data_IF_378312929586
#
_entry.id   IF_378312929586
#
_cell.length_a   1.000
_cell.length_b   1.000
_cell.length_c   1.000
_cell.angle_alpha   90.00
_cell.angle_beta   90.00
_cell.angle_gamma   90.00
#
_symmetry.space_group_name_H-M   'P 1'
#
loop_
_entity.id
_entity.type
_entity.pdbx_description
1 polymer ?
#
# COMPACT_ATOMS: atom_id res chain seq x y z
N UNK A 1 34.04 12.51 -48.46
CA UNK A 1 32.66 12.19 -47.99
C UNK A 1 32.35 11.76 -46.43
N UNK A 2 32.93 12.67 -45.57
CA UNK A 2 32.59 11.89 -43.97
C UNK A 2 32.61 12.81 -43.08
N UNK A 3 32.15 14.23 -43.32
CA UNK A 3 31.36 15.17 -42.20
C UNK A 3 29.78 14.81 -42.23
N UNK A 4 29.22 14.45 -43.19
CA UNK A 4 27.50 14.90 -43.02
C UNK A 4 26.78 13.46 -42.16
N UNK A 5 27.63 12.20 -42.71
CA UNK A 5 26.93 10.91 -42.00
C UNK A 5 27.11 11.08 -40.71
N UNK A 6 28.00 11.65 -39.53
CA UNK A 6 28.30 11.62 -38.54
C UNK A 6 27.43 12.97 -37.76
N UNK A 7 27.28 13.97 -38.01
CA UNK A 7 26.07 14.57 -37.31
C UNK A 7 24.70 13.98 -37.51
N UNK A 8 24.64 13.29 -38.84
CA UNK A 8 23.19 12.64 -38.58
C UNK A 8 22.74 11.51 -37.63
N UNK A 9 24.09 10.97 -37.83
CA UNK A 9 24.32 9.61 -36.32
C UNK A 9 23.92 10.36 -34.76
N UNK A 10 24.57 11.62 -34.69
CA UNK A 10 24.49 11.95 -33.24
C UNK A 10 23.29 12.24 -33.39
N UNK A 11 22.59 12.93 -34.04
CA UNK A 11 20.64 13.47 -34.01
C UNK A 11 19.90 13.01 -33.30
N UNK A 12 20.15 11.73 -34.55
CA UNK A 12 19.20 10.27 -34.40
C UNK A 12 19.47 9.56 -32.82
N UNK A 13 20.32 9.54 -32.17
CA UNK A 13 20.19 9.08 -30.98
C UNK A 13 19.84 10.57 -30.04
N UNK A 14 19.97 11.52 -30.13
CA UNK A 14 19.53 12.59 -28.66
C UNK A 14 17.73 12.18 -29.07
N UNK A 15 17.42 12.16 -30.22
CA UNK A 15 15.63 12.41 -30.74
C UNK A 15 15.29 11.31 -30.30
N UNK A 16 16.06 9.94 -30.12
CA UNK A 16 15.15 8.73 -30.07
C UNK A 16 15.16 8.54 -28.33
N UNK A 17 16.67 9.40 -27.74
CA UNK A 17 16.98 9.56 -26.04
C UNK A 17 15.39 10.54 -25.20
N UNK A 18 15.17 11.41 -26.60
CA UNK A 18 14.08 12.15 -25.95
C UNK A 18 12.43 11.47 -26.21
N UNK A 19 12.38 10.93 -26.93
CA UNK A 19 11.37 10.18 -27.09
C UNK A 19 11.21 8.71 -26.16
N UNK A 20 12.02 8.33 -25.77
CA UNK A 20 11.98 7.53 -24.66
C UNK A 20 11.73 8.09 -23.29
N UNK A 21 11.88 9.14 -22.62
CA UNK A 21 12.09 9.87 -21.62
C UNK A 21 10.83 10.09 -21.40
N UNK A 22 10.03 10.77 -22.90
CA UNK A 22 8.40 11.77 -22.74
C UNK A 22 7.65 10.18 -22.76
N UNK A 23 7.84 8.98 -22.87
CA UNK A 23 7.15 7.50 -23.39
C UNK A 23 6.79 7.42 -21.76
N UNK A 24 7.68 7.63 -20.66
CA UNK A 24 7.87 6.98 -19.65
C UNK A 24 6.49 8.15 -18.25
N UNK A 25 6.54 9.37 -18.78
CA UNK A 25 5.86 10.10 -17.54
C UNK A 25 4.38 10.31 -18.60
N UNK A 26 3.45 9.21 -19.09
CA UNK A 26 1.86 9.27 -18.78
C UNK A 26 0.96 8.15 -19.35
N UNK A 27 1.32 6.87 -18.26
CA UNK A 27 0.88 5.74 -17.73
C UNK A 27 0.24 6.38 -16.39
N UNK A 28 -0.33 7.67 -16.47
CA UNK A 28 -1.37 7.64 -15.67
C UNK A 28 -2.99 6.66 -16.08
N UNK A 29 -2.79 5.44 -15.49
CA UNK A 29 -3.37 4.64 -16.23
C UNK A 29 -5.07 4.52 -15.17
N UNK A 30 -5.75 5.35 -16.09
CA UNK A 30 -7.27 5.56 -15.75
C UNK A 30 -7.67 4.54 -15.39
N UNK A 31 -8.12 4.11 -13.93
CA UNK A 31 -8.54 2.59 -13.93
C UNK A 31 -10.21 3.06 -13.63
N UNK A 32 -11.08 2.33 -14.73
CA UNK A 32 -12.03 2.68 -14.56
C UNK A 32 -12.68 1.51 -13.48
N UNK A 33 -13.32 1.86 -12.70
CA UNK A 33 -13.98 1.38 -11.50
C UNK A 33 -15.43 0.98 -11.37
N UNK A 34 -16.31 0.16 -10.72
CA UNK A 34 -17.83 -0.04 -10.70
C UNK A 34 -17.77 0.57 -8.90
N UNK A 35 -19.40 1.07 -9.01
CA UNK A 35 -19.67 1.76 -7.78
C UNK A 35 -19.36 0.36 -6.82
N UNK A 36 -19.16 0.76 -5.09
CA UNK A 36 -19.15 -0.08 -4.06
C UNK A 36 -17.80 -0.91 -4.05
N UNK A 37 -16.46 -0.19 -4.95
CA UNK A 37 -14.84 -0.65 -4.85
C UNK A 37 -14.54 0.21 -4.07
N UNK A 38 -13.09 0.22 -3.03
CA UNK A 38 -12.33 0.14 -2.36
C UNK A 38 -11.70 0.93 -3.36
N UNK A 39 -11.10 2.03 -3.81
CA UNK A 39 -9.93 2.76 -4.51
C UNK A 39 -8.98 3.81 -3.51
N UNK A 40 -8.10 3.52 -4.25
CA UNK A 40 -6.78 4.12 -3.13
C UNK A 40 -7.60 5.49 -3.38
N UNK A 41 -6.70 6.53 -2.04
CA UNK A 41 -7.08 7.88 -2.53
C UNK A 41 -5.72 8.36 -1.71
N UNK A 42 -4.28 7.65 -1.53
CA UNK A 42 -3.15 8.18 -0.70
C UNK A 42 -2.21 6.99 -0.73
N UNK A 43 -1.08 6.89 -1.28
CA UNK A 43 -0.09 5.73 -1.68
C UNK A 43 1.50 6.24 -1.20
N UNK A 44 1.82 5.62 -0.26
CA UNK A 44 3.40 5.76 -0.60
C UNK A 44 4.45 4.46 -0.48
N UNK A 45 5.56 4.41 -1.50
CA UNK A 45 6.54 3.60 -1.19
C UNK A 45 7.31 4.04 0.08
N UNK A 46 7.47 2.39 0.96
CA UNK A 46 7.65 2.72 1.94
C UNK A 46 9.13 2.55 2.40
N UNK A 47 10.46 3.01 3.22
CA UNK A 47 11.68 2.69 3.83
C UNK A 47 10.80 1.84 4.82
N UNK A 48 12.18 0.52 5.02
CA UNK A 48 11.51 -0.10 6.46
C UNK A 48 12.50 0.28 7.38
N UNK A 49 12.71 0.68 8.38
CA UNK A 49 12.81 1.13 9.85
C UNK A 49 13.33 0.03 10.43
N UNK A 50 12.49 -1.04 10.73
CA UNK A 50 12.81 -2.11 11.95
C UNK A 50 11.91 -3.10 11.33
N UNK A 51 12.27 -4.52 11.90
CA UNK A 51 11.72 -5.40 11.59
C UNK A 51 12.36 -6.99 12.49
N UNK A 52 11.21 -7.57 12.53
CA UNK A 52 11.64 -8.99 13.33
C UNK A 52 10.78 -10.01 12.65
N UNK A 53 11.33 -11.17 12.80
CA UNK A 53 10.51 -12.66 11.85
C UNK A 53 10.61 -12.49 10.43
N UNK A 54 9.55 -13.28 9.95
CA UNK A 54 9.69 -13.24 8.47
C UNK A 54 9.76 -11.63 7.58
N UNK A 55 9.63 -10.64 8.52
CA UNK A 55 9.32 -9.35 8.05
C UNK A 55 10.65 -8.84 7.92
N UNK A 56 11.91 -9.51 8.38
CA UNK A 56 13.56 -8.78 8.21
C UNK A 56 13.21 -9.20 6.64
N UNK A 57 13.01 -10.26 5.57
CA UNK A 57 13.17 -10.13 4.01
C UNK A 57 12.49 -9.41 3.70
N UNK A 58 11.48 -8.52 3.98
CA UNK A 58 10.27 -7.80 3.43
C UNK A 58 10.95 -7.17 2.71
N UNK A 59 10.83 -6.42 1.02
CA UNK A 59 11.23 -5.19 0.50
C UNK A 59 10.03 -4.97 -0.54
N UNK A 60 10.22 -3.69 -1.13
CA UNK A 60 9.43 -2.86 -2.13
C UNK A 60 8.22 -2.83 -1.40
N UNK A 61 8.28 -2.18 -0.35
CA UNK A 61 6.75 -2.18 0.67
C UNK A 61 6.11 -0.98 0.52
N UNK A 62 4.79 -1.38 -0.17
CA UNK A 62 3.71 0.08 -0.48
C UNK A 62 2.62 -0.02 0.18
N UNK A 63 2.53 1.43 0.64
CA UNK A 63 0.91 1.39 1.71
C UNK A 63 0.23 2.34 1.21
N UNK A 64 -1.50 2.02 1.10
CA UNK A 64 -2.01 2.45 0.57
C UNK A 64 -2.98 2.85 1.71
N UNK A 65 -3.89 4.17 1.81
CA UNK A 65 -5.31 4.40 2.23
C UNK A 65 -6.27 4.02 1.12
N UNK A 66 -6.95 3.15 1.53
CA UNK A 66 -8.41 3.40 0.55
C UNK A 66 -9.58 4.12 1.04
N UNK A 67 -10.52 4.13 0.03
CA UNK A 67 -12.14 4.50 0.70
C UNK A 67 -12.96 3.69 -0.57
N UNK A 68 -13.62 3.18 0.12
CA UNK A 68 -15.11 2.85 -0.82
C UNK A 68 -15.64 3.69 -1.06
N UNK A 69 -16.15 3.91 -2.58
CA UNK A 69 -16.97 4.30 -3.24
C UNK A 69 -18.56 4.01 -2.47
N UNK A 70 -18.85 5.11 -1.83
CA UNK A 70 -20.08 5.54 -1.71
C UNK A 70 -21.10 6.65 -2.23
N UNK A 71 -22.70 5.76 -2.42
CA UNK A 71 -23.05 6.76 -3.42
C UNK A 71 -23.42 8.19 -2.38
N UNK A 72 -23.07 8.46 -1.55
CA UNK A 72 -23.03 9.57 -0.95
C UNK A 72 -21.00 10.15 -0.45
N UNK A 73 -21.05 11.17 -1.73
CA UNK A 73 -20.07 11.96 -1.79
C UNK A 73 -19.65 12.79 -0.81
N UNK A 74 -19.73 12.66 0.50
CA UNK A 74 -19.54 13.70 0.97
C UNK A 74 -18.94 13.09 2.35
N UNK A 75 -18.47 11.47 2.38
CA UNK A 75 -17.52 11.23 3.58
C UNK A 75 -16.43 11.10 2.63
N UNK A 76 -14.97 11.66 3.07
CA UNK A 76 -13.53 11.82 2.78
C UNK A 76 -13.13 10.65 3.31
N UNK A 77 -13.25 10.13 4.29
CA UNK A 77 -12.46 9.24 5.64
C UNK A 77 -12.07 7.79 4.61
N UNK A 78 -10.89 7.61 4.96
CA UNK A 78 -10.25 6.31 4.58
C UNK A 78 -11.19 5.32 4.71
N UNK A 79 -11.32 3.99 4.21
CA UNK A 79 -12.02 2.74 5.04
C UNK A 79 -11.24 1.57 5.01
N UNK A 80 -10.23 1.44 4.40
CA UNK A 80 -9.50 0.18 4.66
C UNK A 80 -7.96 1.22 4.10
N UNK A 81 -7.34 0.00 4.13
CA UNK A 81 -5.87 -0.16 3.81
C UNK A 81 -5.40 -1.22 3.17
N UNK A 82 -4.21 -0.88 1.69
CA UNK A 82 -3.60 -1.82 1.52
C UNK A 82 -2.37 -1.99 1.91
N UNK A 83 -1.63 -2.93 1.93
CA UNK A 83 -0.33 -3.29 2.18
C UNK A 83 0.15 -4.27 1.29
N UNK A 84 1.19 -3.99 0.39
CA UNK A 84 1.77 -4.65 -0.56
C UNK A 84 3.38 -4.67 -0.17
N UNK A 85 4.14 -6.16 0.02
CA UNK A 85 5.25 -5.92 -0.19
C UNK A 85 5.83 -7.74 -0.39
N UNK A 86 7.27 -7.50 -0.91
CA UNK A 86 7.84 -8.95 -1.49
C UNK A 86 8.55 -9.35 -0.47
N UNK A 87 8.92 -10.73 -0.62
CA UNK A 87 9.27 -11.68 0.15
C UNK A 87 10.14 -12.52 -0.93
N UNK A 88 11.49 -12.82 -0.55
CA UNK A 88 12.36 -14.09 -1.51
C UNK A 88 11.72 -15.14 -0.82
N UNK A 89 11.24 -15.71 -2.14
CA UNK A 89 10.86 -17.43 -2.30
C UNK A 89 11.96 -18.65 -1.70
N UNK A 90 11.82 -19.13 -0.56
CA UNK A 90 12.84 -19.96 0.13
C UNK A 90 12.49 -21.23 -0.55
N UNK A 91 12.10 -21.40 -2.29
CA UNK A 91 11.50 -22.80 -2.58
C UNK A 91 12.88 -23.26 -3.08
N UNK A 92 13.52 -24.73 -2.97
CA UNK A 92 14.64 -25.09 -3.28
C UNK A 92 14.04 -25.61 -4.68
N UNK A 93 13.28 -25.09 -5.28
CA UNK A 93 13.42 -25.84 -7.09
C UNK A 93 13.65 -24.36 -7.59
N UNK A 94 14.13 -24.62 -9.24
CA UNK A 94 14.30 -23.85 -9.77
C UNK A 94 14.43 -22.27 -10.41
N UNK A 95 12.93 -22.26 -9.71
CA UNK A 95 12.30 -21.21 -10.25
C UNK A 95 12.17 -19.95 -9.33
N UNK A 96 13.12 -19.53 -8.83
CA UNK A 96 13.75 -18.29 -7.67
C UNK A 96 12.50 -16.95 -7.83
N UNK A 97 11.60 -17.15 -7.95
CA UNK A 97 10.49 -15.69 -8.29
C UNK A 97 9.93 -15.41 -6.24
N UNK A 98 10.28 -14.10 -6.51
CA UNK A 98 10.25 -13.48 -5.74
C UNK A 98 8.66 -13.56 -5.06
N UNK A 99 8.04 -13.51 -4.02
CA UNK A 99 7.10 -13.83 -3.40
C UNK A 99 6.01 -12.34 -3.37
N UNK A 100 5.45 -11.93 -4.40
CA UNK A 100 4.24 -10.56 -4.15
C UNK A 100 3.26 -10.71 -3.17
N UNK A 101 3.43 -10.04 -1.54
CA UNK A 101 2.30 -10.59 -0.94
C UNK A 101 1.46 -8.93 -1.13
N UNK A 102 0.18 -9.29 -0.56
CA UNK A 102 -1.35 -8.16 -0.75
C UNK A 102 -2.03 -8.50 0.80
N UNK A 103 -1.80 -7.44 1.34
CA UNK A 103 -2.69 -7.40 2.81
C UNK A 103 -3.93 -6.49 2.11
N UNK A 104 -5.09 -6.54 2.39
CA UNK A 104 -6.55 -5.69 2.07
C UNK A 104 -6.57 -5.99 3.88
N UNK A 105 -7.45 -4.53 4.31
CA UNK A 105 -7.32 -4.23 5.73
C UNK A 105 -8.45 -3.34 6.09
N UNK A 106 -9.65 -3.37 7.10
CA UNK A 106 -10.88 -2.16 6.96
C UNK A 106 -9.86 -1.75 8.35
N UNK A 107 -10.10 -0.79 8.11
CA UNK A 107 -9.99 0.74 9.23
C UNK A 107 -11.05 0.27 10.08
N UNK A 108 -10.41 0.22 11.36
CA UNK A 108 -11.28 -0.36 13.01
C UNK A 108 -11.43 0.83 13.46
N UNK A 109 -10.37 1.47 13.61
CA UNK A 109 -10.16 2.92 14.49
C UNK A 109 -9.75 4.02 13.99
N UNK A 110 -10.07 5.22 14.07
CA UNK A 110 -9.29 6.22 13.51
C UNK A 110 -9.55 7.60 15.05
N UNK A 111 -8.16 7.82 14.94
CA UNK A 111 -8.05 8.70 16.57
C UNK A 111 -7.12 10.29 16.13
N UNK A 112 -7.49 11.03 16.50
CA UNK A 112 -6.86 12.56 16.61
C UNK A 112 -5.36 12.24 17.37
N UNK A 113 -4.62 12.24 17.05
CA UNK A 113 -3.13 11.92 17.82
C UNK A 113 -2.40 13.85 18.49
N UNK A 114 -2.79 14.42 17.91
CA UNK A 114 -2.73 16.01 18.39
C UNK A 114 -1.82 16.93 16.71
N UNK A 115 -1.85 17.88 17.06
CA UNK A 115 -0.77 18.58 15.61
C UNK A 115 -1.21 18.46 14.56
N UNK A 116 -2.64 18.00 14.91
CA UNK A 116 -2.81 17.68 13.02
C UNK A 116 -2.92 16.32 12.51
N UNK A 117 -2.07 15.49 13.20
CA UNK A 117 -2.07 14.24 13.23
C UNK A 117 -2.84 12.85 13.59
N UNK A 118 -2.86 12.04 12.14
CA UNK A 118 -4.45 10.98 12.80
C UNK A 118 -3.98 9.99 12.87
N UNK A 119 -4.12 9.03 13.28
CA UNK A 119 -3.44 7.84 13.65
C UNK A 119 -5.02 7.11 12.65
N UNK A 120 -4.72 6.24 12.23
CA UNK A 120 -5.58 4.70 11.51
C UNK A 120 -5.28 3.61 12.46
N UNK A 121 -5.70 2.54 13.04
CA UNK A 121 -5.90 1.58 12.82
C UNK A 121 -6.74 0.90 11.98
N UNK A 122 -5.75 -0.11 11.64
CA UNK A 122 -6.68 -1.36 10.51
C UNK A 122 -6.30 -2.73 10.42
N UNK A 123 -7.13 -4.09 10.36
CA UNK A 123 -6.51 -4.93 10.56
C UNK A 123 -7.51 -6.26 9.74
N UNK A 124 -6.96 -7.16 9.57
CA UNK A 124 -7.86 -7.83 9.02
C UNK A 124 -9.58 -8.04 9.04
N UNK A 125 -10.23 -8.19 8.67
CA UNK A 125 -11.70 -8.60 8.11
C UNK A 125 -11.34 -9.93 9.20
N UNK A 126 -12.64 -9.99 10.34
CA UNK A 126 -12.26 -11.29 10.43
C UNK A 126 -13.89 -12.06 9.75
N UNK A 127 -13.34 -13.12 9.05
CA UNK A 127 -13.84 -14.02 8.40
C UNK A 127 -14.66 -14.57 8.96
N UNK A 128 -16.31 -14.84 8.47
CA UNK A 128 -17.26 -15.29 9.35
C UNK A 128 -17.36 -16.83 9.55
N UNK A 129 -16.69 -16.91 10.58
CA UNK A 129 -16.82 -18.12 11.79
C UNK A 129 -18.16 -18.80 10.52
N UNK A 130 -18.33 -19.83 10.03
CA UNK A 130 -19.20 -20.52 9.91
C UNK A 130 -19.75 -21.06 10.42
N UNK A 131 -21.03 -20.93 10.94
CA UNK A 131 -21.33 -21.09 12.38
C UNK A 131 -21.78 -22.40 12.13
N UNK A 132 -21.24 -23.08 11.41
CA UNK A 132 -22.00 -24.60 10.99
C UNK A 132 -21.13 -26.13 11.48
N UNK A 133 -19.90 -26.09 11.98
CA UNK A 133 -19.04 -26.68 12.82
C UNK A 133 -19.33 -27.07 14.35
N UNK A 134 -19.43 -28.28 14.48
CA UNK A 134 -19.69 -28.56 15.98
C UNK A 134 -18.29 -28.60 16.59
N UNK A 135 -18.26 -27.53 17.82
CA UNK A 135 -17.38 -26.91 18.51
C UNK A 135 -16.92 -28.11 19.56
N UNK A 136 -15.97 -28.76 18.90
CA UNK A 136 -15.27 -29.85 19.30
C UNK A 136 -14.31 -29.65 18.46
N UNK A 137 -12.65 -29.28 19.17
CA UNK A 137 -11.59 -29.69 18.82
C UNK A 137 -10.69 -29.30 17.70
N UNK A 138 -11.14 -27.68 17.11
CA UNK A 138 -10.49 -27.25 16.26
C UNK A 138 -10.22 -25.39 17.17
N UNK A 139 -9.30 -25.35 18.06
CA UNK A 139 -9.04 -24.17 18.15
C UNK A 139 -8.28 -23.30 17.11
N UNK A 140 -9.03 -23.58 16.02
CA UNK A 140 -8.71 -22.59 14.02
C UNK A 140 -7.60 -21.59 14.88
N UNK A 141 -6.70 -21.19 14.42
CA UNK A 141 -5.23 -20.36 14.82
C UNK A 141 -5.96 -19.25 13.92
N UNK A 142 -6.39 -17.89 14.31
CA UNK A 142 -6.77 -17.06 13.95
C UNK A 142 -5.50 -16.10 13.43
N UNK A 143 -5.71 -15.86 12.39
CA UNK A 143 -4.71 -15.21 11.30
C UNK A 143 -5.03 -14.00 11.87
N UNK A 144 -4.03 -13.04 12.42
CA UNK A 144 -3.76 -11.45 12.63
C UNK A 144 -2.77 -11.15 12.18
N UNK A 145 -3.41 -9.72 11.13
CA UNK A 145 -2.69 -8.89 10.71
C UNK A 145 -3.12 -7.43 11.06
N UNK A 146 -2.08 -6.74 11.34
CA UNK A 146 -2.95 -5.44 11.92
C UNK A 146 -2.02 -4.28 11.32
N UNK A 147 -2.28 -3.45 11.24
CA UNK A 147 -1.07 -1.85 10.98
C UNK A 147 -1.84 -0.66 11.50
N UNK A 148 -0.55 0.11 12.09
CA UNK A 148 -1.16 0.83 12.96
C UNK A 148 -0.60 2.50 12.20
N UNK A 149 -0.93 3.02 11.74
CA UNK A 149 -0.41 4.14 10.56
C UNK A 149 -0.65 5.58 10.80
N UNK A 150 0.37 6.54 11.47
CA UNK A 150 0.10 7.60 11.62
C UNK A 150 0.73 8.69 10.44
N UNK A 151 -0.77 9.36 10.17
CA UNK A 151 -0.50 9.92 9.24
C UNK A 151 -0.06 12.19 9.88
N UNK A 152 0.82 12.40 8.88
CA UNK A 152 1.36 13.71 9.11
C UNK A 152 1.20 14.80 8.44
N UNK A 153 0.44 14.24 7.26
CA UNK A 153 0.28 15.11 5.75
C UNK A 153 -0.61 16.63 6.76
N UNK A 154 -1.08 16.61 7.21
CA UNK A 154 -1.69 17.78 7.63
C UNK A 154 -1.19 18.14 9.48
N UNK A 155 -0.33 17.99 9.38
CA UNK A 155 0.45 18.38 10.95
C UNK A 155 1.06 19.90 10.67
N UNK A 156 0.58 20.62 12.09
CA UNK A 156 1.06 22.13 12.75
C UNK A 156 1.84 22.05 12.99
N UNK A 157 2.64 21.18 14.43
CA UNK A 157 3.67 21.66 15.06
C UNK A 157 4.78 21.86 14.27
N UNK A 158 5.66 22.08 14.85
CA UNK A 158 7.06 22.92 14.53
C UNK A 158 8.12 21.96 15.14
N UNK A 159 8.35 20.97 14.56
CA UNK A 159 8.99 19.63 14.71
C UNK A 159 9.19 18.57 13.59
N UNK A 160 10.58 18.20 13.29
CA UNK A 160 11.60 17.83 12.37
C UNK A 160 10.88 16.35 12.13
N UNK A 161 9.97 16.29 11.12
CA UNK A 161 9.21 14.83 11.02
C UNK A 161 9.76 14.62 9.48
N UNK A 162 11.03 13.95 9.05
CA UNK A 162 11.55 13.94 7.34
C UNK A 162 9.81 12.83 6.94
N UNK A 163 9.44 12.08 7.08
CA UNK A 163 8.42 11.26 7.12
C UNK A 163 6.92 11.61 7.44
N UNK A 164 6.06 11.66 6.25
CA UNK A 164 5.16 12.18 6.76
C UNK A 164 4.21 10.65 6.92
N UNK A 165 4.48 9.63 6.97
CA UNK A 165 3.52 8.59 7.25
C UNK A 165 4.67 7.80 8.39
N UNK A 166 4.27 7.42 9.24
CA UNK A 166 5.05 6.03 10.00
C UNK A 166 3.97 4.97 10.78
N UNK A 167 4.57 3.92 10.11
CA UNK A 167 3.26 2.92 10.28
C UNK A 167 4.11 1.89 10.91
N UNK A 168 3.18 1.21 12.17
CA UNK A 168 3.73 0.24 12.32
C UNK A 168 2.91 -1.50 12.18
N UNK A 169 3.29 -2.31 11.75
CA UNK A 169 2.70 -3.46 11.03
C UNK A 169 2.95 -4.84 12.30
N UNK A 170 2.15 -5.39 12.35
CA UNK A 170 1.98 -6.97 13.03
C UNK A 170 1.27 -8.05 12.57
N UNK A 171 1.73 -8.84 12.25
CA UNK A 171 1.31 -10.16 11.91
C UNK A 171 1.64 -11.40 13.10
N UNK A 172 0.37 -11.57 13.04
CA UNK A 172 0.54 -13.44 13.78
C UNK A 172 -0.03 -14.23 13.97
N UNK A 173 -0.23 -15.33 14.43
CA UNK A 173 -1.31 -16.45 14.34
C UNK A 173 -1.44 -16.75 15.88
N UNK A 174 -3.25 -17.46 16.39
CA UNK A 174 -3.49 -17.46 17.89
C UNK A 174 -3.68 -16.40 18.43
N UNK A 175 -3.34 -16.16 19.67
CA UNK A 175 -4.40 -15.29 20.28
C UNK A 175 -3.70 -14.52 21.54
N UNK A 176 -2.35 -14.78 22.01
CA UNK A 176 -1.62 -14.02 23.34
C UNK A 176 -0.10 -13.43 22.28
N UNK A 177 -0.05 -13.28 20.79
CA UNK A 177 0.76 -12.66 20.34
C UNK A 177 2.42 -12.64 20.44
N UNK A 178 2.26 -13.05 21.13
CA UNK A 178 3.96 -13.27 22.01
C UNK A 178 5.25 -14.15 21.17
N UNK A 179 4.64 -14.20 19.60
CA UNK A 179 5.22 -14.25 18.56
C UNK A 179 5.42 -13.38 17.25
N UNK A 180 4.91 -12.67 16.93
CA UNK A 180 3.78 -11.88 16.46
C UNK A 180 5.46 -11.51 15.15
N UNK A 181 5.41 -11.39 13.95
CA UNK A 181 6.27 -11.11 13.16
C UNK A 181 5.75 -9.36 13.51
N UNK A 182 6.79 -8.38 12.96
CA UNK A 182 6.67 -6.81 13.26
C UNK A 182 7.69 -6.16 12.12
N UNK A 183 7.14 -5.06 11.43
CA UNK A 183 7.66 -4.03 10.89
C UNK A 183 7.31 -2.95 11.34
N UNK A 184 8.39 -1.95 11.21
CA UNK A 184 7.99 -0.55 11.44
C UNK A 184 8.55 -0.14 9.99
N UNK A 185 7.52 0.92 9.36
CA UNK A 185 7.94 1.72 7.95
C UNK A 185 7.34 3.17 8.05
N UNK A 186 8.52 3.52 7.05
CA UNK A 186 8.15 5.11 7.03
C UNK A 186 7.92 5.67 5.59
N UNK A 187 7.10 6.54 5.03
CA UNK A 187 7.15 6.82 4.09
C UNK A 187 6.56 8.27 3.75
N UNK A 188 6.31 9.07 2.42
CA UNK A 188 5.66 10.11 1.98
C UNK A 188 4.32 9.80 1.35
N UNK A 189 3.63 10.24 1.35
CA UNK A 189 2.02 9.62 0.81
C UNK A 189 2.12 10.43 -0.68
N UNK A 190 1.78 10.35 -1.63
CA UNK A 190 1.10 11.12 -2.85
C UNK A 190 -0.21 10.72 -2.82
N UNK A 191 -0.73 11.65 -3.20
CA UNK A 191 -2.24 11.53 -4.09
C UNK A 191 -2.56 10.48 -4.86
N UNK A 192 -2.94 9.77 -5.41
CA UNK A 192 -3.78 8.66 -6.22
C UNK A 192 -5.02 9.39 -6.91
N UNK A 193 -5.10 9.60 -8.01
CA UNK A 193 -5.96 10.37 -8.85
C UNK A 193 -6.57 9.21 -9.55
N UNK A 194 -8.01 8.90 -9.00
CA UNK A 194 -8.79 8.11 -10.45
C UNK A 194 -9.85 8.88 -11.23
N UNK A 195 -9.83 8.55 -11.85
CA UNK A 195 -11.10 9.27 -12.98
C UNK A 195 -11.85 8.01 -12.63
N UNK A 196 -13.11 8.59 -11.92
CA UNK A 196 -14.45 7.86 -12.58
C UNK A 196 -15.01 8.22 -13.84
N UNK A 197 -15.81 7.36 -14.30
CA UNK A 197 -16.39 7.71 -15.81
C UNK A 197 -18.08 8.62 -15.83
N UNK A 198 -18.44 9.54 -16.28
CA UNK A 198 -19.06 10.40 -16.06
C UNK A 198 -20.81 9.62 -16.07
N UNK A 199 -20.77 8.14 -16.60
CA UNK A 199 -22.07 7.97 -16.74
C UNK A 199 -22.93 6.98 -15.73
N UNK A 200 -22.67 7.62 -14.90
CA UNK A 200 -24.03 6.89 -13.79
C UNK A 200 -24.33 7.79 -13.14
N UNK A 201 -24.91 8.94 -13.49
CA UNK A 201 -25.63 10.18 -13.18
C UNK A 201 -26.96 9.66 -14.00
N UNK A 202 -28.40 9.00 -13.91
CA UNK A 202 -29.34 8.78 -14.54
C UNK A 202 -30.52 8.36 -13.21
#
# INVERSE_FOLDING_TARGET
MTKLKWRYLKMKKIILTVLTIVFVTTNAGAIVMRPGHERPIFGAAMEKVDAQGHFELASNIFLELTKRDSYRAYNTDPTGMLLTYTVPSVKLSSDESDQFVSQKLVITDKRDVGCGSVQYIASLRPEPILHYLPVEKTREMQHRFTVVLIDHSQRVCEDYRPYLWEASVREGYGWCGTMDATMEIVGNPERVYTIQPLNEIN
#
